data_IF_549364475444
#
_entry.id   IF_549364475444
#
_cell.length_a   1.000
_cell.length_b   1.000
_cell.length_c   1.000
_cell.angle_alpha   90.00
_cell.angle_beta   90.00
_cell.angle_gamma   90.00
#
_symmetry.space_group_name_H-M   'P 1'
#
loop_
_entity.id
_entity.type
_entity.pdbx_description
1 polymer ?
#
# COMPACT_ATOMS: atom_id res chain seq x y z
N UNK A 1 -13.17 12.95 10.73
CA UNK A 1 -12.30 13.79 11.12
C UNK A 1 -11.45 14.60 10.64
N UNK A 2 -11.57 15.86 11.25
CA UNK A 2 -11.71 16.99 10.54
C UNK A 2 -10.77 17.73 9.56
N UNK A 3 -10.69 18.30 8.42
CA UNK A 3 -9.97 19.08 7.57
C UNK A 3 -9.37 19.93 8.03
N UNK A 4 -7.68 20.22 8.75
CA UNK A 4 -7.46 20.98 8.95
C UNK A 4 -6.26 21.16 7.48
N UNK A 5 -6.97 21.53 6.60
CA UNK A 5 -6.52 22.32 5.65
C UNK A 5 -5.63 23.50 6.02
N UNK A 6 -3.89 23.34 6.49
CA UNK A 6 -3.00 24.30 6.50
C UNK A 6 -3.32 25.60 5.97
N UNK A 7 -3.54 26.57 6.19
CA UNK A 7 -3.65 27.84 5.91
C UNK A 7 -2.15 28.02 5.11
N UNK A 8 -2.05 28.44 3.76
CA UNK A 8 -0.55 28.55 3.06
C UNK A 8 0.30 29.28 4.08
N UNK A 9 1.18 29.32 4.42
CA UNK A 9 2.19 30.02 5.23
C UNK A 9 2.78 31.67 4.40
N UNK A 10 2.68 32.87 5.41
CA UNK A 10 3.19 33.58 4.60
C UNK A 10 3.66 34.17 3.60
N UNK A 11 5.02 33.33 3.96
CA UNK A 11 5.74 33.24 2.43
C UNK A 11 5.22 32.86 1.03
N UNK A 12 4.45 31.54 1.45
CA UNK A 12 3.72 30.87 0.20
C UNK A 12 2.84 31.99 -0.48
N UNK A 13 2.33 33.04 0.10
CA UNK A 13 0.57 33.93 -0.08
C UNK A 13 1.90 34.85 -1.18
N UNK A 14 2.96 35.39 -0.01
CA UNK A 14 4.13 36.36 -0.54
C UNK A 14 4.59 35.85 -1.86
N UNK A 15 5.07 34.82 -2.01
CA UNK A 15 5.67 34.70 -4.08
C UNK A 15 4.23 33.94 -4.44
N UNK A 16 2.77 34.06 -4.39
CA UNK A 16 2.16 33.87 -4.98
C UNK A 16 1.47 35.17 -5.63
N UNK A 17 1.52 36.40 -4.69
CA UNK A 17 1.27 37.42 -4.92
C UNK A 17 2.61 37.86 -6.17
N UNK A 18 3.68 37.59 -5.60
CA UNK A 18 4.90 38.46 -6.76
C UNK A 18 4.57 37.74 -8.03
N UNK A 19 4.64 36.61 -8.39
CA UNK A 19 4.22 36.08 -9.66
C UNK A 19 3.22 36.40 -10.17
N UNK A 20 1.99 36.65 -9.40
CA UNK A 20 1.01 37.30 -10.16
C UNK A 20 1.08 38.75 -10.60
N UNK A 21 1.97 39.47 -9.72
CA UNK A 21 2.21 41.03 -10.38
C UNK A 21 3.04 40.92 -11.53
N UNK A 22 4.25 40.01 -10.86
CA UNK A 22 5.20 40.09 -12.54
C UNK A 22 4.40 39.53 -13.82
N UNK A 23 3.45 38.39 -13.78
CA UNK A 23 3.20 38.35 -15.13
C UNK A 23 2.08 39.41 -15.09
N UNK A 24 1.20 39.89 -14.58
CA UNK A 24 0.62 40.89 -14.73
C UNK A 24 1.56 41.99 -15.63
N UNK A 25 2.47 42.77 -15.19
CA UNK A 25 3.50 43.64 -15.79
C UNK A 25 3.88 43.30 -16.83
N UNK A 26 4.83 41.79 -17.48
CA UNK A 26 4.84 41.28 -18.57
C UNK A 26 4.04 41.73 -19.48
N UNK A 27 2.47 41.03 -19.11
CA UNK A 27 1.32 40.74 -20.25
C UNK A 27 1.27 42.22 -20.52
N UNK A 28 0.77 43.41 -19.27
CA UNK A 28 1.24 44.83 -19.84
C UNK A 28 1.92 45.44 -20.31
N UNK A 29 3.17 44.96 -20.94
CA UNK A 29 4.43 45.59 -21.87
C UNK A 29 3.76 44.80 -23.05
N UNK A 30 3.72 43.43 -23.10
CA UNK A 30 3.48 42.85 -24.22
C UNK A 30 2.45 43.19 -24.79
N UNK A 31 1.18 43.82 -24.68
CA UNK A 31 -0.32 44.41 -25.09
C UNK A 31 0.37 45.71 -25.32
N UNK A 32 1.14 46.65 -24.58
CA UNK A 32 1.80 47.91 -24.87
C UNK A 32 2.32 47.90 -26.04
N UNK A 33 3.34 47.04 -26.28
CA UNK A 33 4.19 46.73 -27.77
C UNK A 33 3.25 46.92 -28.64
N UNK A 34 2.48 45.04 -28.12
CA UNK A 34 1.44 45.16 -29.74
C UNK A 34 0.88 46.26 -29.98
N UNK A 35 -0.12 47.34 -29.09
CA UNK A 35 -0.52 48.30 -29.63
C UNK A 35 0.26 49.95 -30.29
N UNK A 36 1.28 49.90 -29.79
CA UNK A 36 2.30 50.86 -30.11
C UNK A 36 1.95 50.87 -31.83
N UNK A 37 1.52 50.16 -32.89
CA UNK A 37 0.85 50.27 -33.82
C UNK A 37 0.02 51.78 -34.17
N UNK A 38 -0.85 51.70 -33.61
CA UNK A 38 -1.95 51.82 -33.36
C UNK A 38 -2.11 52.93 -32.72
N UNK A 39 -0.84 53.24 -31.65
CA UNK A 39 -1.32 54.24 -30.81
C UNK A 39 -0.43 55.85 -31.29
N UNK A 40 -1.78 56.81 -31.32
CA UNK A 40 -1.61 57.98 -32.17
C UNK A 40 -0.73 59.19 -31.09
N UNK A 41 -0.59 58.45 -29.64
CA UNK A 41 0.21 59.58 -28.55
C UNK A 41 1.14 59.08 -27.86
N UNK A 42 2.02 59.73 -26.84
CA UNK A 42 3.06 59.24 -26.74
C UNK A 42 2.97 57.77 -26.16
N UNK A 43 4.13 56.88 -26.62
CA UNK A 43 4.45 55.31 -26.09
C UNK A 43 4.37 55.29 -24.51
N UNK A 44 4.66 56.28 -23.37
CA UNK A 44 4.54 56.53 -22.68
C UNK A 44 3.47 56.26 -21.73
N UNK A 45 2.65 57.31 -22.34
CA UNK A 45 0.96 57.18 -22.02
C UNK A 45 0.66 55.68 -22.26
N UNK A 46 1.40 55.44 -23.12
CA UNK A 46 0.24 53.57 -23.54
C UNK A 46 0.62 53.00 -22.48
N UNK A 47 2.01 52.79 -22.26
CA UNK A 47 2.50 51.59 -21.22
C UNK A 47 2.04 52.22 -19.96
N UNK A 48 1.52 53.56 -19.57
CA UNK A 48 1.23 53.61 -18.06
C UNK A 48 -0.29 53.15 -18.18
N UNK A 49 -1.14 53.49 -19.19
CA UNK A 49 -2.50 53.00 -19.46
C UNK A 49 -2.60 51.33 -19.35
N UNK A 50 -1.68 50.54 -19.72
CA UNK A 50 -1.67 49.28 -20.03
C UNK A 50 -1.67 48.33 -18.43
N UNK A 51 -0.04 48.99 -17.80
CA UNK A 51 0.06 48.75 -16.59
C UNK A 51 -1.08 48.78 -15.61
N UNK A 52 -1.85 50.00 -15.87
CA UNK A 52 -3.07 50.25 -14.55
C UNK A 52 -3.99 49.17 -15.03
N UNK A 53 -4.49 49.17 -15.95
CA UNK A 53 -5.63 48.22 -16.52
C UNK A 53 -4.97 46.63 -16.08
N UNK A 54 -3.83 46.05 -15.97
CA UNK A 54 -3.19 45.05 -16.06
C UNK A 54 -3.00 44.78 -14.27
N UNK A 55 -3.22 45.55 -13.41
CA UNK A 55 -2.97 45.76 -12.57
C UNK A 55 -4.60 45.77 -12.01
N UNK A 56 -5.02 46.57 -12.25
CA UNK A 56 -6.25 46.46 -11.84
C UNK A 56 -7.38 44.99 -12.26
N UNK A 57 -7.09 44.55 -13.19
CA UNK A 57 -7.36 42.93 -13.52
C UNK A 57 -7.07 41.90 -12.28
N UNK A 58 -5.85 42.59 -12.54
CA UNK A 58 -5.02 41.46 -11.52
C UNK A 58 -5.48 40.92 -9.79
N UNK A 59 -6.30 42.72 -9.33
CA UNK A 59 -6.38 43.21 -8.15
C UNK A 59 -7.59 42.17 -8.11
N UNK A 60 -9.00 42.92 -9.07
CA UNK A 60 -10.37 41.86 -9.30
C UNK A 60 -10.33 40.53 -9.26
N UNK A 61 -9.65 39.90 -10.33
CA UNK A 61 -8.78 38.66 -9.91
C UNK A 61 -8.77 38.25 -8.90
N UNK A 62 -7.85 38.75 -7.93
CA UNK A 62 -7.75 38.35 -6.90
C UNK A 62 -8.41 38.04 -5.43
N UNK A 63 -9.26 39.53 -5.79
CA UNK A 63 -10.34 39.57 -4.73
C UNK A 63 -11.71 38.42 -5.25
N UNK A 64 -11.89 38.42 -6.43
CA UNK A 64 -12.89 37.52 -6.91
C UNK A 64 -12.45 35.93 -6.34
N UNK A 65 -11.00 35.61 -6.54
CA UNK A 65 -10.73 34.49 -5.99
C UNK A 65 -11.44 34.15 -4.20
N UNK A 66 -11.10 34.70 -3.47
CA UNK A 66 -11.39 34.45 -2.30
C UNK A 66 -13.00 35.20 -1.79
N UNK A 67 -13.67 36.19 -2.51
CA UNK A 67 -14.72 36.84 -1.89
C UNK A 67 -15.93 36.97 -3.20
N UNK A 68 -16.91 36.67 -3.25
CA UNK A 68 -17.79 36.20 -1.93
C UNK A 68 -17.49 34.71 -1.20
N UNK A 69 -17.57 34.24 0.00
CA UNK A 69 -17.36 33.21 0.25
C UNK A 69 -18.12 31.97 -0.27
N UNK A 70 -19.27 32.42 -0.17
CA UNK A 70 -20.31 31.37 -0.38
C UNK A 70 -21.11 31.70 -1.86
N UNK A 71 -21.12 30.99 -3.14
CA UNK A 71 -21.78 31.20 -4.44
C UNK A 71 -22.83 30.05 -4.33
N UNK A 72 -23.52 30.22 -4.99
CA UNK A 72 -24.52 29.43 -5.21
C UNK A 72 -24.16 28.70 -6.82
N UNK A 73 -24.86 27.20 -6.26
CA UNK A 73 -24.06 26.08 -7.15
C UNK A 73 -24.36 26.18 -8.75
N UNK A 74 -25.12 27.00 -9.15
CA UNK A 74 -24.72 27.07 -10.63
C UNK A 74 -23.97 28.67 -10.81
N UNK A 75 -23.23 29.16 -9.96
CA UNK A 75 -22.17 30.45 -10.88
C UNK A 75 -20.76 29.82 -9.96
N UNK A 76 -20.16 29.31 -11.31
CA UNK A 76 -18.63 28.96 -10.93
C UNK A 76 -17.95 30.44 -10.64
N UNK A 77 -16.81 30.18 -9.31
CA UNK A 77 -15.86 31.40 -9.81
C UNK A 77 -15.24 31.78 -10.98
N UNK A 78 -15.16 31.10 -11.47
CA UNK A 78 -14.20 31.61 -12.91
C UNK A 78 -15.18 32.81 -14.05
N UNK A 79 -16.74 32.49 -13.65
CA UNK A 79 -17.53 33.05 -14.78
C UNK A 79 -17.64 34.41 -13.99
N UNK A 80 -17.63 34.40 -12.68
CA UNK A 80 -17.83 35.52 -11.79
C UNK A 80 -16.30 36.59 -11.84
N UNK A 81 -15.20 35.92 -12.14
CA UNK A 81 -14.33 36.54 -12.54
C UNK A 81 -13.96 37.11 -13.86
N UNK A 82 -14.81 36.52 -14.77
CA UNK A 82 -14.53 36.87 -15.94
C UNK A 82 -15.70 37.97 -16.32
N UNK A 83 -17.02 37.95 -15.76
CA UNK A 83 -17.93 39.02 -15.18
C UNK A 83 -17.26 40.37 -15.10
N UNK A 84 -16.50 40.02 -13.55
CA UNK A 84 -16.05 41.44 -12.84
C UNK A 84 -15.22 42.35 -13.80
N UNK A 85 -14.06 40.77 -14.61
CA UNK A 85 -13.34 41.96 -15.80
C UNK A 85 -13.65 42.41 -16.46
N UNK A 86 -14.80 42.00 -17.33
CA UNK A 86 -15.66 42.51 -18.59
C UNK A 86 -16.15 44.15 -18.08
N UNK A 87 -16.96 44.20 -16.71
CA UNK A 87 -17.32 45.30 -16.35
C UNK A 87 -16.20 46.19 -15.76
N UNK A 88 -15.54 45.65 -15.51
CA UNK A 88 -14.17 46.88 -14.31
C UNK A 88 -13.65 47.50 -15.64
N UNK A 89 -13.04 46.78 -16.24
CA UNK A 89 -12.32 46.88 -17.82
C UNK A 89 -12.93 48.70 -18.49
N UNK A 90 -13.99 48.63 -18.95
CA UNK A 90 -14.45 49.16 -19.71
C UNK A 90 -14.35 50.81 -18.25
N UNK A 91 -15.15 50.38 -17.06
CA UNK A 91 -15.02 51.69 -16.02
C UNK A 91 -13.49 51.94 -15.95
N UNK A 92 -12.48 50.98 -15.41
CA UNK A 92 -11.33 51.47 -15.37
C UNK A 92 -10.48 52.13 -16.33
N UNK A 93 -10.69 51.81 -17.82
CA UNK A 93 -10.39 52.90 -18.97
C UNK A 93 -11.02 54.11 -19.53
N UNK A 94 -12.31 54.11 -18.93
CA UNK A 94 -13.28 55.87 -18.89
C UNK A 94 -12.59 56.29 -17.67
N UNK A 95 -12.05 55.75 -16.70
CA UNK A 95 -11.75 56.75 -15.17
C UNK A 95 -10.43 57.01 -15.53
N UNK A 96 -9.65 56.48 -16.19
CA UNK A 96 -7.83 57.16 -16.53
C UNK A 96 -8.32 57.79 -18.18
N UNK A 97 -8.97 57.99 -18.85
CA UNK A 97 -9.40 58.81 -19.93
C UNK A 97 -9.69 60.11 -19.46
N UNK A 98 -10.64 60.26 -18.30
CA UNK A 98 -11.47 61.13 -17.76
C UNK A 98 -10.32 61.84 -16.44
N UNK A 99 -9.72 61.22 -15.94
CA UNK A 99 -8.47 62.02 -14.81
C UNK A 99 -7.48 61.96 -16.06
N UNK A 100 -7.14 61.86 -17.49
CA UNK A 100 -6.03 62.43 -18.13
C UNK A 100 -6.41 63.39 -18.92
N UNK A 101 -7.91 64.07 -18.67
CA UNK A 101 -8.57 65.30 -19.51
C UNK A 101 -8.21 66.70 -18.63
N UNK A 102 -7.44 67.51 -19.47
CA UNK A 102 -6.87 68.79 -18.85
C UNK A 102 -8.26 69.41 -18.75
N UNK A 103 -7.81 70.48 -17.83
CA UNK A 103 -9.06 71.80 -17.31
C UNK A 103 -9.53 71.91 -19.06
N UNK A 104 -10.43 72.50 -19.34
CA UNK A 104 -11.24 73.07 -19.79
C UNK A 104 -10.93 72.48 -21.64
N UNK A 105 -10.48 71.11 -21.60
CA UNK A 105 -10.69 70.20 -22.98
C UNK A 105 -11.67 69.59 -22.97
N UNK A 106 -12.09 69.52 -24.47
CA UNK A 106 -13.43 69.13 -24.39
C UNK A 106 -13.61 67.31 -23.41
N UNK A 107 -14.74 66.85 -23.38
CA UNK A 107 -14.79 65.08 -22.77
C UNK A 107 -13.97 64.00 -23.64
N UNK A 108 -13.17 63.12 -23.58
CA UNK A 108 -12.58 62.07 -24.08
C UNK A 108 -13.66 61.57 -25.45
N UNK A 109 -15.10 61.62 -25.09
CA UNK A 109 -15.89 60.98 -26.11
C UNK A 109 -16.25 62.06 -27.29
N UNK A 110 -15.89 62.94 -27.16
CA UNK A 110 -16.04 64.14 -28.05
C UNK A 110 -15.03 64.30 -29.18
N UNK A 111 -13.66 63.91 -28.81
CA UNK A 111 -12.75 63.68 -29.52
C UNK A 111 -12.18 62.66 -30.18
N UNK A 112 -12.45 62.19 -31.41
CA UNK A 112 -12.12 61.24 -32.30
C UNK A 112 -10.78 60.27 -32.31
N UNK A 113 -9.90 60.93 -31.93
CA UNK A 113 -8.31 60.19 -31.52
C UNK A 113 -8.70 59.50 -30.20
N UNK A 114 -9.04 60.39 -29.32
CA UNK A 114 -9.50 59.87 -27.66
C UNK A 114 -10.20 59.04 -27.62
N UNK A 115 -10.93 58.80 -28.66
CA UNK A 115 -12.57 57.63 -28.47
C UNK A 115 -11.82 56.51 -29.05
N UNK A 116 -11.33 56.37 -30.26
CA UNK A 116 -10.21 55.41 -30.98
C UNK A 116 -9.69 54.92 -29.44
N UNK A 117 -8.48 55.31 -29.04
CA UNK A 117 -7.62 55.40 -28.00
C UNK A 117 -8.42 54.64 -26.73
N UNK A 118 -9.55 54.67 -25.85
CA UNK A 118 -10.35 54.29 -25.39
C UNK A 118 -11.34 52.89 -25.72
N UNK A 119 -11.51 52.66 -27.14
CA UNK A 119 -12.10 51.84 -27.58
C UNK A 119 -10.86 50.20 -28.13
N UNK A 120 -9.60 50.86 -28.43
CA UNK A 120 -9.01 49.73 -28.76
C UNK A 120 -8.41 49.38 -27.34
N UNK A 121 -8.00 49.92 -26.32
CA UNK A 121 -7.83 49.92 -24.84
C UNK A 121 -8.77 48.88 -24.07
N UNK A 122 -9.81 49.51 -24.34
CA UNK A 122 -10.91 48.65 -23.66
C UNK A 122 -11.41 47.30 -24.03
N UNK A 123 -11.39 47.15 -25.63
CA UNK A 123 -11.76 45.88 -26.68
C UNK A 123 -10.44 45.28 -26.14
N UNK A 124 -9.25 45.39 -26.12
CA UNK A 124 -7.42 44.78 -26.31
C UNK A 124 -7.59 43.57 -24.56
N UNK A 125 -8.39 44.63 -23.64
CA UNK A 125 -8.56 44.12 -22.03
C UNK A 125 -9.82 43.07 -22.16
N UNK A 126 -11.18 43.54 -22.73
CA UNK A 126 -11.77 42.35 -22.59
C UNK A 126 -11.54 41.04 -23.37
N UNK A 127 -10.92 41.61 -24.36
CA UNK A 127 -10.53 40.21 -25.24
C UNK A 127 -9.46 39.21 -24.69
N UNK A 128 -8.80 39.79 -23.80
CA UNK A 128 -7.69 38.98 -22.92
C UNK A 128 -8.15 38.48 -21.82
N UNK A 129 -8.97 38.68 -21.09
CA UNK A 129 -9.64 38.59 -19.89
C UNK A 129 -10.29 37.22 -20.19
N UNK A 130 -10.75 36.46 -20.55
CA UNK A 130 -11.60 35.23 -20.74
C UNK A 130 -10.10 34.08 -21.17
N UNK A 131 -9.03 34.26 -21.56
CA UNK A 131 -7.26 33.62 -21.62
C UNK A 131 -7.08 33.49 -20.40
N UNK A 132 -6.66 34.58 -19.64
CA UNK A 132 -6.26 34.65 -18.29
C UNK A 132 -7.52 33.38 -17.69
N UNK A 133 -8.98 33.38 -17.35
CA UNK A 133 -9.80 32.58 -16.70
C UNK A 133 -9.49 31.53 -16.80
N UNK A 134 -9.49 31.31 -18.53
CA UNK A 134 -8.94 29.47 -18.91
C UNK A 134 -7.90 29.11 -18.26
N UNK A 135 -6.74 29.89 -18.36
CA UNK A 135 -5.35 29.79 -17.76
C UNK A 135 -5.23 29.20 -16.87
N UNK A 136 -6.20 29.79 -15.63
CA UNK A 136 -6.31 29.34 -14.55
C UNK A 136 -7.34 28.33 -13.81
N UNK A 137 -8.11 27.98 -14.74
CA UNK A 137 -9.13 26.84 -14.82
C UNK A 137 -7.90 25.38 -15.49
N UNK A 138 -7.57 25.87 -16.22
CA UNK A 138 -6.49 24.23 -16.88
C UNK A 138 -5.56 24.24 -15.44
N UNK A 139 -4.62 25.50 -14.77
CA UNK A 139 -3.72 24.91 -13.69
C UNK A 139 -4.32 24.41 -12.68
N UNK A 140 -5.69 24.74 -12.42
CA UNK A 140 -6.33 24.15 -11.46
C UNK A 140 -6.79 23.11 -11.32
N UNK A 141 -7.38 22.58 -12.90
CA UNK A 141 -7.77 21.37 -12.70
C UNK A 141 -6.33 20.23 -12.64
N UNK A 142 -5.30 20.49 -13.61
CA UNK A 142 -3.86 19.96 -13.60
C UNK A 142 -3.24 20.03 -12.45
N UNK A 143 -3.58 20.41 -10.93
CA UNK A 143 -3.43 20.35 -9.58
C UNK A 143 -3.90 19.69 -9.25
N UNK A 144 -4.97 19.45 -9.62
CA UNK A 144 -6.07 18.62 -8.90
C UNK A 144 -5.63 17.13 -9.02
N UNK A 145 -5.52 17.16 -10.80
CA UNK A 145 -5.61 15.93 -10.96
C UNK A 145 -4.03 15.14 -10.51
N UNK A 146 -2.91 15.51 -10.58
CA UNK A 146 -1.66 15.54 -9.71
C UNK A 146 -1.33 14.79 -8.36
N UNK A 147 -2.28 15.75 -7.67
CA UNK A 147 -3.03 15.70 -5.97
C UNK A 147 -3.76 13.86 -6.32
N UNK A 148 -4.70 13.72 -6.62
CA UNK A 148 -5.41 12.51 -7.16
C UNK A 148 -4.42 11.53 -7.71
N UNK A 149 -3.00 11.63 -8.49
CA UNK A 149 -2.79 10.59 -8.91
C UNK A 149 -1.19 10.42 -7.77
N UNK A 150 -0.84 11.52 -7.24
CA UNK A 150 -0.25 11.40 -6.02
C UNK A 150 -0.78 10.42 -4.34
N UNK A 151 -2.03 11.12 -4.46
CA UNK A 151 -2.75 9.93 -3.62
C UNK A 151 -3.02 8.54 -3.74
N UNK A 152 -3.35 8.25 -5.03
CA UNK A 152 -3.41 6.59 -5.44
C UNK A 152 -1.78 6.11 -5.83
N UNK A 153 -1.14 6.50 -5.81
CA UNK A 153 0.61 6.14 -5.68
C UNK A 153 1.20 6.04 -4.22
N UNK A 154 0.28 6.89 -3.03
CA UNK A 154 0.08 6.39 -1.54
C UNK A 154 -0.25 5.76 -1.24
N UNK A 155 -1.51 5.40 -1.51
CA UNK A 155 -2.57 4.48 -0.94
C UNK A 155 -2.08 2.83 -1.46
N UNK A 156 -1.63 2.72 -2.93
CA UNK A 156 -0.88 1.58 -3.51
C UNK A 156 0.09 1.54 -2.87
N UNK A 157 1.14 1.81 -2.91
CA UNK A 157 2.41 1.90 -1.45
C UNK A 157 2.26 1.31 -0.35
N UNK A 158 0.64 2.39 0.41
CA UNK A 158 0.52 0.99 1.37
C UNK A 158 0.15 -0.11 1.56
N UNK A 159 -0.62 -0.36 0.38
CA UNK A 159 -1.38 -1.85 0.44
C UNK A 159 -0.26 -2.38 0.11
N UNK A 160 0.76 -2.20 -1.03
CA UNK A 160 1.75 -2.96 -1.17
C UNK A 160 2.59 -3.36 0.00
N UNK A 161 2.62 -2.57 1.03
CA UNK A 161 3.53 -2.45 2.29
C UNK A 161 2.94 -3.60 3.10
N UNK A 162 1.67 -3.70 3.26
CA UNK A 162 0.87 -4.05 4.29
C UNK A 162 0.69 -5.66 3.60
N UNK A 163 0.55 -5.96 2.26
CA UNK A 163 0.66 -7.32 1.39
C UNK A 163 1.70 -8.04 2.19
N UNK A 164 3.41 -6.96 2.05
CA UNK A 164 4.24 -7.82 1.84
C UNK A 164 4.47 -8.07 3.60
N UNK A 165 4.64 -7.23 4.48
CA UNK A 165 4.19 -7.02 5.72
C UNK A 165 3.65 -8.53 6.21
N UNK A 166 2.43 -8.65 5.59
CA UNK A 166 1.60 -9.61 5.97
C UNK A 166 2.34 -11.15 5.71
N UNK A 167 3.11 -11.11 4.68
CA UNK A 167 3.50 -12.25 3.33
C UNK A 167 4.99 -12.00 4.49
N UNK A 168 5.32 -11.55 5.17
CA UNK A 168 6.42 -11.73 6.06
C UNK A 168 6.68 -12.36 7.49
N UNK A 169 5.41 -11.74 8.02
CA UNK A 169 4.58 -12.74 9.28
C UNK A 169 3.93 -14.35 8.77
N UNK A 170 3.34 -14.41 7.42
CA UNK A 170 2.99 -15.85 7.34
C UNK A 170 4.40 -16.83 6.89
N UNK A 171 5.21 -16.48 6.31
CA UNK A 171 6.56 -17.07 6.43
C UNK A 171 7.40 -17.31 7.94
N UNK A 172 7.54 -16.15 8.38
CA UNK A 172 7.86 -16.07 9.88
C UNK A 172 7.34 -17.25 11.18
N UNK A 173 6.24 -16.93 11.01
CA UNK A 173 5.02 -18.49 11.18
C UNK A 173 5.06 -19.42 10.72
N UNK A 174 5.55 -19.98 9.73
CA UNK A 174 5.87 -21.43 9.17
C UNK A 174 6.98 -21.73 9.29
N UNK A 175 8.09 -21.04 9.96
CA UNK A 175 9.08 -21.98 10.36
C UNK A 175 9.26 -21.96 12.32
N UNK A 176 8.76 -22.57 12.74
CA UNK A 176 8.73 -22.51 14.43
C UNK A 176 10.24 -21.98 15.07
N UNK A 177 9.91 -20.34 15.27
CA UNK A 177 11.31 -19.90 15.79
C UNK A 177 11.36 -20.42 17.22
N UNK A 178 11.03 -20.46 18.01
CA UNK A 178 11.17 -21.21 18.97
C UNK A 178 11.85 -22.36 18.83
N UNK A 179 11.79 -23.12 18.38
CA UNK A 179 12.28 -24.53 17.82
C UNK A 179 13.78 -24.14 17.63
N UNK A 180 14.11 -23.52 16.67
CA UNK A 180 15.34 -23.27 16.02
C UNK A 180 16.27 -22.45 17.08
N UNK A 181 15.86 -21.51 18.10
CA UNK A 181 16.42 -20.70 19.22
C UNK A 181 16.65 -22.17 19.85
N UNK A 182 15.76 -22.70 20.55
CA UNK A 182 16.00 -24.16 21.16
C UNK A 182 17.14 -25.45 20.70
N UNK A 183 17.01 -25.35 19.51
CA UNK A 183 18.19 -25.88 18.61
C UNK A 183 19.42 -25.63 18.91
N UNK A 184 19.44 -24.61 18.51
CA UNK A 184 21.04 -23.50 18.39
C UNK A 184 21.35 -23.54 20.06
N UNK A 185 20.79 -23.49 20.75
CA UNK A 185 21.55 -23.39 22.16
C UNK A 185 21.39 -24.35 22.59
N UNK A 186 21.19 -25.98 22.52
CA UNK A 186 21.23 -27.13 22.31
C UNK A 186 22.67 -27.60 21.69
N UNK A 187 23.02 -27.37 20.80
CA UNK A 187 23.99 -27.47 19.37
C UNK A 187 25.30 -26.45 20.72
N UNK A 188 25.04 -25.29 20.99
CA UNK A 188 26.01 -24.64 21.41
C UNK A 188 26.50 -25.45 22.93
N UNK A 189 25.75 -25.64 23.70
CA UNK A 189 25.89 -26.67 25.03
C UNK A 189 26.47 -27.61 24.49
N UNK A 190 26.12 -28.29 23.55
CA UNK A 190 26.80 -29.38 23.27
C UNK A 190 28.42 -29.45 22.74
N UNK A 191 28.62 -28.51 22.00
CA UNK A 191 30.31 -27.57 21.69
C UNK A 191 30.90 -27.15 23.21
N UNK A 192 30.45 -26.70 23.98
CA UNK A 192 31.13 -26.19 25.08
C UNK A 192 31.32 -27.27 26.20
N UNK A 193 30.42 -28.46 25.97
CA UNK A 193 30.54 -29.41 26.98
C UNK A 193 31.41 -30.21 26.11
N UNK A 194 32.06 -30.26 25.17
CA UNK A 194 33.08 -30.76 23.91
C UNK A 194 32.12 -32.34 23.59
N UNK A 195 31.20 -32.26 23.41
CA UNK A 195 30.44 -33.15 23.18
C UNK A 195 30.32 -34.30 21.67
N UNK A 196 30.78 -35.28 21.43
CA UNK A 196 31.14 -35.53 20.03
C UNK A 196 29.07 -35.77 19.56
N UNK A 197 28.21 -35.26 19.69
CA UNK A 197 26.92 -35.32 19.53
C UNK A 197 27.13 -34.15 18.49
N UNK A 198 27.56 -32.61 19.23
CA UNK A 198 27.24 -31.60 19.03
C UNK A 198 27.36 -31.57 17.04
N UNK A 199 28.78 -32.06 16.10
CA UNK A 199 28.53 -32.45 14.59
C UNK A 199 27.67 -32.95 14.19
N UNK A 200 27.11 -33.79 14.89
CA UNK A 200 25.43 -34.83 14.63
C UNK A 200 24.34 -33.91 14.63
N UNK A 201 24.13 -33.01 15.86
CA UNK A 201 22.85 -32.46 15.85
C UNK A 201 22.88 -30.97 14.96
N UNK A 202 24.03 -30.64 14.65
CA UNK A 202 24.37 -29.59 13.32
C UNK A 202 24.10 -29.33 12.30
N UNK A 203 24.09 -31.09 11.80
CA UNK A 203 23.91 -31.81 10.36
C UNK A 203 22.84 -31.92 10.02
N UNK A 204 21.81 -32.74 11.20
CA UNK A 204 20.44 -32.33 11.04
C UNK A 204 19.53 -31.30 11.10
N UNK A 205 20.38 -30.06 12.21
CA UNK A 205 19.05 -29.09 11.78
C UNK A 205 20.12 -27.99 10.86
N UNK A 206 20.74 -28.37 9.91
CA UNK A 206 21.02 -28.01 8.13
C UNK A 206 19.94 -28.51 7.32
N UNK A 207 20.43 -29.88 7.64
CA UNK A 207 19.50 -30.76 6.71
C UNK A 207 18.03 -30.47 6.74
N UNK A 208 17.36 -30.14 7.93
CA UNK A 208 16.33 -29.74 8.58
C UNK A 208 15.84 -28.41 7.29
N UNK A 209 16.31 -27.26 8.04
CA UNK A 209 16.50 -26.15 7.03
C UNK A 209 16.74 -25.72 5.82
N UNK A 210 17.58 -26.79 4.85
CA UNK A 210 17.64 -26.99 3.80
C UNK A 210 16.40 -27.33 3.36
N UNK A 211 15.69 -28.55 4.09
CA UNK A 211 14.70 -28.63 3.06
C UNK A 211 13.06 -27.70 3.59
N UNK A 212 13.38 -27.07 5.03
CA UNK A 212 12.11 -26.43 5.33
C UNK A 212 12.36 -25.06 4.28
N UNK A 213 13.21 -24.28 3.81
CA UNK A 213 13.25 -22.89 3.42
C UNK A 213 12.82 -23.11 1.81
N UNK A 214 12.83 -23.92 0.49
CA UNK A 214 12.00 -24.12 -0.22
C UNK A 214 10.36 -24.33 -0.39
N UNK A 215 10.02 -25.07 0.95
CA UNK A 215 8.20 -25.67 0.90
C UNK A 215 8.03 -24.19 1.49
N UNK A 216 8.74 -22.82 2.42
CA UNK A 216 7.85 -22.10 2.67
C UNK A 216 7.47 -21.55 1.30
N UNK A 217 7.70 -21.53 -0.01
CA UNK A 217 7.57 -20.61 -1.05
C UNK A 217 6.85 -21.53 -2.40
N UNK A 218 6.16 -22.62 -1.82
CA UNK A 218 5.73 -23.83 -2.89
C UNK A 218 4.35 -23.94 -2.16
N UNK A 219 3.71 -23.75 -3.00
CA UNK A 219 2.21 -23.99 -2.93
C UNK A 219 1.47 -24.99 -3.15
N UNK A 220 2.42 -26.10 -2.75
CA UNK A 220 1.51 -27.39 -2.62
C UNK A 220 3.31 -28.33 -2.50
N UNK A 221 3.27 -29.15 -1.42
CA UNK A 221 4.10 -30.24 -1.89
C UNK A 221 4.09 -31.66 -1.75
N UNK A 222 4.93 -32.54 -2.12
CA UNK A 222 4.44 -33.68 -2.26
C UNK A 222 4.95 -34.32 -0.73
N UNK A 223 4.25 -35.58 -0.86
CA UNK A 223 4.28 -36.37 0.61
C UNK A 223 6.21 -36.71 0.93
N UNK A 224 6.73 -36.91 -0.64
CA UNK A 224 8.49 -37.17 -0.38
C UNK A 224 9.05 -36.24 0.07
N UNK A 225 8.65 -34.69 -0.14
CA UNK A 225 9.34 -33.68 0.25
C UNK A 225 8.63 -33.36 1.66
N UNK A 226 7.63 -33.24 1.97
CA UNK A 226 7.25 -33.35 3.42
C UNK A 226 8.23 -34.39 3.99
N UNK A 227 8.21 -35.80 4.02
CA UNK A 227 9.06 -36.66 4.51
C UNK A 227 10.47 -36.20 4.88
N UNK A 228 10.97 -35.80 3.58
CA UNK A 228 12.39 -35.08 4.07
C UNK A 228 12.96 -33.87 4.65
N UNK A 229 11.40 -33.55 5.48
CA UNK A 229 11.69 -32.35 6.64
C UNK A 229 11.50 -32.98 7.50
N UNK A 230 10.39 -34.10 7.41
CA UNK A 230 9.66 -34.40 8.97
C UNK A 230 11.05 -35.67 9.66
N UNK A 231 12.11 -35.88 8.47
CA UNK A 231 12.99 -37.27 9.04
C UNK A 231 14.20 -36.12 10.31
N UNK A 232 15.17 -35.06 9.29
CA UNK A 232 15.58 -34.63 10.12
C UNK A 232 15.01 -33.43 11.43
N UNK A 233 13.63 -33.72 11.13
CA UNK A 233 13.56 -33.35 12.66
C UNK A 233 13.20 -34.21 13.70
N UNK A 234 12.60 -35.33 13.78
CA UNK A 234 12.48 -36.35 14.31
C UNK A 234 13.53 -36.44 14.82
N UNK A 235 14.76 -36.56 14.01
CA UNK A 235 16.29 -37.25 14.36
C UNK A 235 16.86 -35.93 15.40
N UNK A 236 16.48 -34.76 15.16
CA UNK A 236 16.85 -34.20 16.35
C UNK A 236 16.13 -34.00 17.59
N UNK A 237 14.31 -34.14 17.19
CA UNK A 237 13.70 -34.21 18.76
C UNK A 237 14.73 -36.21 19.38
N UNK A 238 14.18 -36.70 19.05
CA UNK A 238 15.35 -37.81 19.35
C UNK A 238 16.65 -37.46 20.02
N UNK A 239 17.66 -36.58 19.33
CA UNK A 239 18.73 -36.71 19.92
C UNK A 239 18.51 -35.49 21.61
N UNK A 240 17.08 -34.80 21.33
CA UNK A 240 16.84 -34.55 22.41
C UNK A 240 16.61 -34.99 23.99
N UNK A 241 15.80 -35.85 23.17
CA UNK A 241 14.82 -36.55 24.45
C UNK A 241 15.17 -38.38 23.70
N UNK A 242 16.70 -38.60 23.96
CA UNK A 242 17.21 -39.73 23.60
C UNK A 242 16.43 -40.82 24.17
N UNK A 243 15.72 -40.86 25.35
CA UNK A 243 15.14 -42.32 26.30
C UNK A 243 13.81 -42.23 26.33
N UNK A 244 13.50 -40.77 25.61
CA UNK A 244 11.90 -40.54 25.79
C UNK A 244 11.43 -40.49 24.03
N UNK A 245 11.93 -40.35 23.32
CA UNK A 245 11.21 -40.28 21.67
C UNK A 245 12.00 -41.89 20.88
N UNK A 246 10.59 -42.61 20.65
CA UNK A 246 10.97 -43.14 19.33
C UNK A 246 10.13 -43.30 18.56
N UNK A 247 10.22 -43.89 17.04
CA UNK A 247 9.13 -43.32 16.16
C UNK A 247 9.61 -44.58 14.84
N UNK A 248 8.51 -44.60 14.44
CA UNK A 248 8.61 -45.12 12.91
C UNK A 248 7.86 -44.34 12.16
N UNK A 249 7.97 -45.33 10.71
CA UNK A 249 7.38 -44.38 9.55
C UNK A 249 7.38 -45.63 8.77
N UNK A 250 5.81 -45.73 8.14
CA UNK A 250 5.45 -46.57 7.01
C UNK A 250 5.48 -46.51 6.50
N UNK A 251 5.23 -46.33 4.62
CA UNK A 251 4.78 -45.53 3.79
C UNK A 251 4.87 -45.94 2.97
N UNK A 252 3.54 -45.81 2.14
CA UNK A 252 3.42 -46.86 0.83
C UNK A 252 3.94 -45.78 -0.50
N UNK A 253 5.06 -46.41 -1.36
CA UNK A 253 5.46 -46.18 -2.10
C UNK A 253 4.82 -44.93 -3.23
N UNK A 254 3.36 -45.30 -3.56
CA UNK A 254 2.67 -44.72 -4.47
C UNK A 254 2.20 -43.85 -3.28
N UNK A 255 2.36 -43.14 -2.52
CA UNK A 255 1.76 -41.85 -1.59
C UNK A 255 3.04 -41.04 -2.33
N UNK A 256 4.12 -41.21 -2.47
CA UNK A 256 5.39 -40.56 -2.53
C UNK A 256 4.90 -39.24 -3.28
N UNK A 257 4.86 -39.56 -4.76
CA UNK A 257 3.91 -38.46 -5.36
C UNK A 257 2.76 -37.23 -5.03
N UNK A 258 2.15 -37.78 -4.06
CA UNK A 258 0.49 -37.40 -3.76
C UNK A 258 0.91 -35.98 -3.63
N UNK A 259 0.02 -35.09 -3.83
CA UNK A 259 0.74 -33.28 -3.73
C UNK A 259 -0.50 -33.11 -2.61
N UNK A 260 0.21 -32.38 -1.01
CA UNK A 260 -0.78 -32.08 -0.10
C UNK A 260 -0.09 -30.20 0.20
N UNK A 261 -1.06 -29.47 1.14
CA UNK A 261 -0.29 -28.18 1.69
C UNK A 261 0.85 -28.51 1.70
N UNK A 262 1.72 -27.54 2.01
CA UNK A 262 3.19 -27.75 2.35
C UNK A 262 3.03 -27.41 3.97
N UNK A 263 4.42 -28.52 4.73
CA UNK A 263 4.32 -28.29 6.00
C UNK A 263 2.72 -29.70 6.63
N UNK A 264 2.15 -30.34 5.91
CA UNK A 264 0.99 -30.80 6.24
C UNK A 264 1.73 -32.20 7.05
N UNK A 265 2.50 -33.26 6.85
CA UNK A 265 2.90 -34.27 7.77
C UNK A 265 3.88 -33.56 9.28
N UNK A 266 4.51 -32.47 8.83
CA UNK A 266 5.53 -32.23 9.59
C UNK A 266 4.40 -31.32 11.26
N UNK A 267 3.48 -30.30 10.46
CA UNK A 267 2.31 -30.34 11.65
C UNK A 267 1.63 -30.82 11.85
N UNK A 268 1.48 -32.56 11.68
CA UNK A 268 0.97 -33.62 12.55
C UNK A 268 2.33 -33.94 13.64
N UNK A 269 3.24 -34.22 13.64
CA UNK A 269 4.79 -34.63 13.98
C UNK A 269 4.75 -33.60 14.65
N UNK A 270 4.85 -32.58 14.63
CA UNK A 270 4.93 -31.16 15.80
C UNK A 270 4.32 -31.86 16.77
N UNK A 271 2.72 -31.31 16.40
CA UNK A 271 1.76 -32.08 17.61
C UNK A 271 2.12 -32.79 18.10
N UNK A 272 2.29 -34.35 17.43
CA UNK A 272 2.37 -34.89 18.90
C UNK A 272 3.44 -35.28 19.64
N UNK A 273 4.86 -34.99 19.18
CA UNK A 273 5.71 -34.51 19.98
C UNK A 273 5.60 -33.59 20.77
N UNK A 274 5.27 -32.14 20.36
CA UNK A 274 4.69 -30.90 21.51
C UNK A 274 3.77 -31.38 22.54
N UNK A 275 2.90 -32.03 22.01
CA UNK A 275 1.75 -32.47 23.25
C UNK A 275 1.37 -34.00 23.45
N UNK A 276 2.20 -34.44 23.16
CA UNK A 276 1.86 -36.10 23.15
C UNK A 276 3.14 -36.53 24.12
N UNK A 277 4.83 -36.35 23.54
CA UNK A 277 5.75 -36.60 23.82
C UNK A 277 6.35 -35.35 24.93
N UNK A 278 6.50 -34.54 24.54
CA UNK A 278 7.20 -33.63 25.84
C UNK A 278 6.42 -33.11 26.94
N UNK A 279 5.56 -33.28 27.14
CA UNK A 279 4.52 -33.61 28.89
C UNK A 279 4.89 -34.65 29.26
N UNK A 280 5.00 -36.05 28.71
CA UNK A 280 5.10 -37.01 28.96
C UNK A 280 6.39 -37.35 29.75
N UNK A 281 6.82 -37.80 31.02
CA UNK A 281 7.36 -37.95 32.12
C UNK A 281 8.45 -39.40 31.08
N UNK A 282 7.31 -39.99 31.04
CA UNK A 282 7.49 -41.70 30.77
C UNK A 282 8.75 -41.45 28.73
N UNK A 283 8.26 -40.66 28.10
CA UNK A 283 8.52 -40.54 26.30
C UNK A 283 7.07 -41.01 25.96
N UNK A 284 7.28 -41.51 24.83
CA UNK A 284 6.48 -41.97 24.55
C UNK A 284 6.88 -42.26 22.78
N UNK A 285 6.02 -43.63 21.93
CA UNK A 285 6.72 -43.44 20.82
C UNK A 285 5.47 -42.73 19.82
N UNK A 286 5.87 -42.09 18.35
CA UNK A 286 5.54 -41.83 17.36
C UNK A 286 5.57 -42.46 15.88
N UNK A 287 4.43 -43.40 15.74
CA UNK A 287 4.11 -43.84 14.61
C UNK A 287 3.18 -42.78 13.37
N UNK A 288 3.79 -43.00 12.26
CA UNK A 288 3.92 -42.10 10.85
C UNK A 288 3.04 -43.21 9.97
N UNK A 289 2.00 -43.34 9.74
CA UNK A 289 1.51 -44.33 8.72
C UNK A 289 1.05 -43.26 7.34
N UNK A 290 1.51 -43.45 6.04
CA UNK A 290 1.11 -42.85 5.25
C UNK A 290 1.02 -43.71 4.18
N UNK A 291 -0.76 -43.66 3.69
CA UNK A 291 -1.18 -44.81 2.67
C UNK A 291 -1.83 -44.47 1.61
N UNK A 292 -1.78 -45.15 0.12
CA UNK A 292 -2.36 -44.57 -1.14
C UNK A 292 -3.67 -45.62 -0.79
N UNK A 293 -5.47 -45.23 -0.87
CA UNK A 293 -6.13 -46.09 -1.62
C UNK A 293 -7.23 -45.37 -2.71
N UNK A 294 -6.41 -46.43 -3.60
CA UNK A 294 -6.71 -45.38 -5.07
C UNK A 294 -6.71 -44.18 -5.06
N UNK A 295 -7.61 -43.30 -5.21
CA UNK A 295 -7.82 -41.75 -5.39
C UNK A 295 -7.70 -41.09 -4.00
N UNK A 296 -7.59 -41.84 -2.87
CA UNK A 296 -7.52 -41.02 -1.66
C UNK A 296 -5.91 -41.46 -1.00
N UNK A 297 -5.47 -40.37 -0.32
CA UNK A 297 -4.01 -40.54 0.59
C UNK A 297 -4.58 -40.02 1.87
N UNK A 298 -4.31 -41.06 2.73
CA UNK A 298 -4.37 -41.39 4.28
C UNK A 298 -3.06 -40.56 4.77
N UNK A 299 -3.00 -39.80 5.88
CA UNK A 299 -1.66 -39.84 6.91
C UNK A 299 -2.29 -39.73 8.12
N UNK A 300 -1.51 -40.67 8.74
CA UNK A 300 -1.84 -41.12 9.66
C UNK A 300 -0.55 -40.76 11.02
N UNK A 301 -0.39 -40.04 12.30
CA UNK A 301 0.16 -39.50 13.10
C UNK A 301 -0.36 -39.99 14.44
N UNK A 302 0.59 -41.35 14.93
CA UNK A 302 -0.26 -41.32 16.24
C UNK A 302 1.24 -41.61 17.05
N UNK A 303 0.63 -40.66 18.25
CA UNK A 303 1.14 -40.66 19.42
C UNK A 303 0.61 -41.61 20.50
N UNK A 304 1.91 -42.33 21.45
CA UNK A 304 1.39 -42.73 22.63
C UNK A 304 1.78 -42.03 24.47
N UNK A 305 1.80 -40.96 23.92
CA UNK A 305 2.45 -40.03 25.12
C UNK A 305 1.31 -39.69 25.82
N UNK A 306 1.37 -38.49 26.38
CA UNK A 306 0.45 -37.86 27.76
C UNK A 306 -1.11 -38.31 27.38
N UNK A 307 -1.76 -38.16 26.21
CA UNK A 307 -3.00 -38.32 25.69
C UNK A 307 -4.09 -37.07 25.40
N UNK A 308 -4.74 -37.37 25.25
CA UNK A 308 -5.84 -36.09 24.52
C UNK A 308 -6.58 -35.22 26.15
N UNK A 309 -5.91 -34.06 26.45
CA UNK A 309 -6.36 -33.10 27.59
C UNK A 309 -7.14 -31.94 27.06
N UNK A 310 -8.16 -32.13 28.18
CA UNK A 310 -9.15 -31.27 27.55
C UNK A 310 -8.67 -29.61 28.19
N UNK A 311 -8.48 -29.19 26.57
CA UNK A 311 -8.07 -27.77 26.29
C UNK A 311 -9.23 -26.99 25.79
N UNK A 312 -9.37 -25.74 27.25
CA UNK A 312 -10.40 -24.95 26.80
C UNK A 312 -10.68 -24.34 25.20
N UNK A 313 -9.01 -24.24 24.55
CA UNK A 313 -8.93 -23.71 23.08
C UNK A 313 -9.11 -24.33 21.97
N UNK A 314 -9.70 -25.65 22.41
CA UNK A 314 -9.78 -26.68 20.86
C UNK A 314 -8.71 -27.47 20.30
N UNK A 315 -8.37 -27.44 19.02
CA UNK A 315 -7.37 -28.50 18.37
C UNK A 315 -5.94 -27.71 18.20
N UNK A 316 -6.16 -26.45 18.92
CA UNK A 316 -4.85 -25.97 19.07
C UNK A 316 -3.91 -24.95 17.82
N UNK A 317 -3.73 -24.04 17.73
CA UNK A 317 -3.16 -23.36 16.21
C UNK A 317 -3.00 -24.34 15.32
N UNK A 318 -1.49 -24.77 15.23
CA UNK A 318 -0.88 -25.69 13.95
C UNK A 318 -2.06 -26.59 13.49
N UNK A 319 -3.38 -27.69 13.82
CA UNK A 319 -4.18 -28.05 13.54
C UNK A 319 -5.16 -27.18 12.83
N UNK A 320 -6.00 -26.05 13.94
CA UNK A 320 -6.69 -25.25 13.23
C UNK A 320 -6.44 -24.74 11.81
N UNK A 321 -4.96 -24.13 11.58
CA UNK A 321 -4.43 -24.10 9.86
C UNK A 321 -4.32 -24.58 9.14
N UNK A 322 -3.82 -25.77 9.96
CA UNK A 322 -3.92 -27.16 8.75
C UNK A 322 -5.14 -27.60 8.25
N UNK A 323 -6.32 -27.40 9.07
CA UNK A 323 -7.80 -27.85 8.61
C UNK A 323 -8.03 -26.75 7.82
N UNK A 324 -7.89 -25.36 7.89
CA UNK A 324 -8.18 -24.32 7.17
C UNK A 324 -7.81 -24.38 5.62
N UNK A 325 -6.51 -24.84 5.38
CA UNK A 325 -5.72 -25.18 4.43
C UNK A 325 -6.02 -26.33 3.84
N UNK A 326 -6.44 -27.24 4.31
CA UNK A 326 -6.94 -28.09 3.63
C UNK A 326 -8.16 -28.17 3.24
N UNK A 327 -9.25 -26.98 3.58
CA UNK A 327 -10.39 -26.65 3.50
C UNK A 327 -10.21 -25.83 2.17
N UNK A 328 -9.59 -24.53 2.05
CA UNK A 328 -9.04 -24.00 1.04
C UNK A 328 -8.62 -24.49 -0.66
N UNK A 329 -7.85 -25.70 -0.13
CA UNK A 329 -7.33 -26.59 -1.27
C UNK A 329 -8.19 -27.41 -2.03
N UNK A 330 -8.81 -28.48 -1.16
CA UNK A 330 -9.66 -30.01 -1.74
C UNK A 330 -10.96 -29.69 -1.17
N UNK A 331 -11.68 -27.86 -0.28
CA UNK A 331 -13.00 -27.94 0.29
C UNK A 331 -13.19 -29.30 1.28
N UNK A 332 -14.61 -29.77 1.16
CA UNK A 332 -15.31 -30.64 1.87
C UNK A 332 -14.45 -32.53 1.51
N UNK A 333 -13.42 -32.39 0.22
CA UNK A 333 -13.21 -33.53 -0.19
C UNK A 333 -12.03 -33.71 0.84
N UNK A 334 -11.41 -33.42 1.47
CA UNK A 334 -10.77 -33.98 2.70
C UNK A 334 -10.78 -33.33 4.33
N UNK A 335 -10.48 -34.61 4.84
CA UNK A 335 -11.10 -34.06 6.51
C UNK A 335 -9.68 -34.55 7.44
N UNK A 336 -9.65 -33.69 8.57
CA UNK A 336 -9.17 -33.70 9.93
C UNK A 336 -9.52 -34.54 10.84
N UNK A 337 -9.20 -35.72 11.47
CA UNK A 337 -9.84 -36.42 12.75
C UNK A 337 -8.93 -36.47 13.63
N UNK A 338 -9.02 -36.15 14.94
CA UNK A 338 -8.20 -36.12 15.95
C UNK A 338 -9.26 -37.06 16.94
N UNK A 339 -8.71 -38.20 17.31
CA UNK A 339 -9.14 -39.20 18.04
C UNK A 339 -7.98 -39.64 19.25
N UNK A 340 -8.79 -40.26 20.49
CA UNK A 340 -7.39 -41.16 21.12
C UNK A 340 -6.82 -42.17 20.58
N UNK A 341 -5.84 -42.64 20.86
CA UNK A 341 -5.49 -43.93 21.22
C UNK A 341 -5.05 -44.66 22.15
N UNK A 342 -5.50 -46.04 21.87
CA UNK A 342 -5.24 -47.32 22.90
C UNK A 342 -3.85 -47.87 23.34
N UNK A 343 -3.76 -47.66 24.13
CA UNK A 343 -4.42 -47.28 25.62
C UNK A 343 -4.17 -46.38 26.41
N UNK A 344 -3.22 -45.42 25.44
CA UNK A 344 -3.07 -43.69 25.84
C UNK A 344 -1.84 -43.26 24.66
N UNK A 345 -2.57 -41.79 24.36
CA UNK A 345 -2.55 -41.05 23.34
C UNK A 345 -3.09 -40.72 22.34
N UNK A 346 -2.47 -39.77 21.14
CA UNK A 346 -3.43 -39.46 20.00
C UNK A 346 -2.89 -39.78 18.71
N UNK A 347 -4.32 -40.32 18.06
CA UNK A 347 -3.92 -40.77 16.52
C UNK A 347 -4.49 -38.87 16.02
N UNK A 348 -3.97 -38.35 15.05
CA UNK A 348 -4.37 -37.30 14.24
C UNK A 348 -3.91 -38.07 13.03
N UNK A 349 -5.13 -38.04 11.74
CA UNK A 349 -5.91 -38.54 10.27
C UNK A 349 -6.25 -37.43 9.67
N UNK A 350 -5.25 -37.06 8.18
CA UNK A 350 -6.03 -36.26 7.34
C UNK A 350 -5.83 -37.42 6.27
N UNK A 351 -7.09 -37.50 5.60
CA UNK A 351 -7.72 -37.54 4.47
C UNK A 351 -8.08 -36.99 3.30
N UNK A 352 -7.06 -37.23 1.93
CA UNK A 352 -7.39 -36.14 1.19
C UNK A 352 -7.09 -36.85 -0.27
N UNK A 353 -7.55 -36.21 -1.50
CA UNK A 353 -7.46 -36.80 -2.53
C UNK A 353 -6.08 -37.28 -3.05
N UNK A 354 -5.68 -38.26 -3.91
CA UNK A 354 -4.27 -38.59 -4.10
C UNK A 354 -4.45 -38.05 -5.41
N UNK A 355 -4.01 -36.39 -5.61
CA UNK A 355 -3.68 -35.65 -6.82
C UNK A 355 -2.23 -35.80 -6.70
N UNK A 356 -1.75 -36.22 -8.15
CA UNK A 356 -0.25 -36.44 -8.48
C UNK A 356 0.26 -34.98 -9.39
#
# INVERSE_FOLDING_TARGET
MSDLATAPGPAATLAKTARRLTVALTMSIAVGLLMLSVWNNSPSSLFLRTIILGLSATAAFGLFEVWPRGLPPWLQRWALQVVAIGVLMPVTTSLIYVLSTAQGAPPFWKDPSRLNGWTHLTFAAILLAPWTALAAIVRQKEAFARNQKLAFALERSELEREALDARLHLLQAQVAPHFLFNTLANVQALVDAGSPHAPVVLRSLTAYLRAAVPLLHESAATIERELQLVRPYLELMQMRMPDRLQYAMNVDQGALNVRCPPTTVLTLVENAVRHGIDPSEEGGRIDIDIDRRGDRCVVRVTDTGAGLQPSADGLGTGLTTLRERLQLIFGDAAQLRVTSAAPRGVAVEVDMPAHT
#
